data_IF_733648491393
#
_entry.id   IF_733648491393
#
_cell.length_a   1.000
_cell.length_b   1.000
_cell.length_c   1.000
_cell.angle_alpha   90.00
_cell.angle_beta   90.00
_cell.angle_gamma   90.00
#
_symmetry.space_group_name_H-M   'P 1'
#
loop_
_entity.id
_entity.type
_entity.pdbx_description
1 polymer ?
#
# COMPACT_ATOMS: atom_id res chain seq x y z
N UNK A 1 -24.24 -13.09 -88.38
CA UNK A 1 -24.62 -13.15 -87.14
C UNK A 1 -23.46 -13.50 -85.95
N UNK A 2 -22.97 -12.22 -85.42
CA UNK A 2 -22.38 -12.25 -84.31
C UNK A 2 -22.03 -13.19 -82.69
N UNK A 3 -21.55 -13.63 -82.18
CA UNK A 3 -22.07 -14.34 -81.09
C UNK A 3 -21.79 -13.53 -80.03
N UNK A 4 -22.20 -12.53 -79.09
CA UNK A 4 -21.82 -12.40 -77.76
C UNK A 4 -21.78 -13.81 -76.83
N UNK A 5 -20.72 -13.21 -76.42
CA UNK A 5 -20.07 -14.25 -74.59
C UNK A 5 -20.83 -12.95 -73.80
N UNK A 6 -20.65 -14.36 -72.93
CA UNK A 6 -21.57 -12.83 -71.50
C UNK A 6 -20.35 -13.12 -70.40
N UNK A 7 -19.62 -11.90 -70.13
CA UNK A 7 -18.74 -11.09 -68.97
C UNK A 7 -19.36 -11.81 -67.58
N UNK A 8 -18.52 -12.78 -67.12
CA UNK A 8 -18.55 -13.10 -65.69
C UNK A 8 -18.12 -11.91 -64.82
N UNK A 9 -18.97 -11.34 -64.17
CA UNK A 9 -18.69 -10.52 -63.07
C UNK A 9 -18.15 -11.19 -61.49
N UNK A 10 -17.26 -11.21 -61.26
CA UNK A 10 -16.53 -11.55 -59.98
C UNK A 10 -16.76 -10.65 -59.26
N UNK A 11 -17.75 -11.01 -58.22
CA UNK A 11 -17.72 -10.29 -56.99
C UNK A 11 -16.72 -10.08 -56.30
N UNK A 12 -15.55 -9.24 -55.80
CA UNK A 12 -15.07 -9.39 -54.68
C UNK A 12 -15.95 -9.04 -53.66
N UNK A 13 -15.67 -10.02 -52.32
CA UNK A 13 -16.70 -9.57 -51.16
C UNK A 13 -15.83 -9.68 -50.24
N UNK A 14 -15.98 -7.97 -49.58
CA UNK A 14 -14.93 -7.39 -48.86
C UNK A 14 -15.17 -8.00 -47.62
N UNK A 15 -15.00 -8.95 -46.70
CA UNK A 15 -14.91 -9.18 -45.26
C UNK A 15 -14.42 -8.10 -44.45
N UNK A 16 -15.03 -6.73 -44.60
CA UNK A 16 -15.07 -5.98 -43.17
C UNK A 16 -14.87 -6.72 -42.03
N UNK A 17 -13.98 -7.07 -41.40
CA UNK A 17 -13.75 -6.78 -40.30
C UNK A 17 -14.00 -5.70 -39.11
N UNK A 18 -15.31 -5.69 -39.15
CA UNK A 18 -15.88 -4.83 -38.39
C UNK A 18 -14.96 -4.99 -36.74
N UNK A 19 -13.96 -4.69 -36.14
CA UNK A 19 -13.42 -4.74 -35.14
C UNK A 19 -14.70 -4.09 -33.85
N UNK A 20 -15.02 -4.73 -33.40
CA UNK A 20 -16.70 -4.03 -31.87
C UNK A 20 -15.36 -3.15 -31.98
N UNK A 21 -15.39 -2.05 -31.44
CA UNK A 21 -15.03 -1.16 -30.37
C UNK A 21 -16.00 -1.37 -29.26
N UNK A 22 -14.89 -2.05 -28.74
CA UNK A 22 -15.32 -2.61 -27.10
C UNK A 22 -15.94 -1.12 -26.04
N UNK A 23 -16.87 -1.05 -25.86
CA UNK A 23 -17.36 0.05 -25.45
C UNK A 23 -16.63 0.42 -23.99
N UNK A 24 -15.76 1.83 -23.92
CA UNK A 24 -14.82 1.94 -22.72
C UNK A 24 -15.61 1.36 -21.47
N UNK A 25 -14.71 0.66 -20.70
CA UNK A 25 -15.37 0.62 -19.04
C UNK A 25 -14.57 1.64 -18.22
N UNK A 26 -15.08 2.00 -17.73
CA UNK A 26 -14.31 2.88 -16.62
C UNK A 26 -14.49 2.56 -15.15
N UNK A 27 -13.82 1.99 -14.21
CA UNK A 27 -13.53 2.06 -12.94
C UNK A 27 -13.45 2.99 -11.92
N UNK A 28 -14.47 3.42 -11.37
CA UNK A 28 -14.38 4.69 -9.98
C UNK A 28 -12.89 3.85 -9.13
N UNK A 29 -12.43 4.32 -8.74
CA UNK A 29 -11.41 4.03 -7.36
C UNK A 29 -11.19 5.12 -6.92
N UNK A 30 -11.67 4.33 -5.15
CA UNK A 30 -11.52 5.37 -3.68
C UNK A 30 -10.16 5.28 -3.34
N UNK A 31 -9.47 6.54 -3.34
CA UNK A 31 -8.78 6.31 -2.86
C UNK A 31 -7.88 7.83 -1.71
N UNK A 32 -7.61 6.98 -0.26
CA UNK A 32 -7.30 7.69 0.83
C UNK A 32 -6.44 8.92 0.66
N UNK A 33 -5.53 8.62 -0.11
CA UNK A 33 -4.62 9.09 -0.14
C UNK A 33 -4.27 10.90 -1.30
N UNK A 34 -3.51 12.01 -0.84
CA UNK A 34 -3.58 12.88 -1.60
C UNK A 34 -3.09 12.57 -3.17
N UNK A 35 -3.63 13.47 -3.72
CA UNK A 35 -3.08 13.00 -5.15
C UNK A 35 -1.53 13.81 -5.73
N UNK A 36 -0.39 13.23 -4.46
CA UNK A 36 0.41 13.80 -4.71
C UNK A 36 1.77 12.81 -4.25
N UNK A 37 3.46 12.73 -5.08
CA UNK A 37 4.23 11.92 -4.16
C UNK A 37 4.43 11.10 -5.29
N UNK A 38 5.00 10.24 -4.54
CA UNK A 38 5.50 9.01 -5.59
C UNK A 38 4.62 7.74 -5.48
N UNK A 39 3.44 7.49 -4.20
CA UNK A 39 2.47 6.98 -4.08
C UNK A 39 1.06 7.09 -5.47
N UNK A 40 1.26 8.60 -5.47
CA UNK A 40 0.17 8.83 -6.75
C UNK A 40 0.55 8.60 -7.84
N UNK A 41 2.30 8.71 -7.91
CA UNK A 41 2.45 8.60 -9.11
C UNK A 41 2.56 7.00 -9.69
N UNK A 42 3.01 6.22 -8.62
CA UNK A 42 2.34 4.63 -8.83
C UNK A 42 1.38 3.97 -9.03
N UNK A 43 0.39 5.03 -8.61
CA UNK A 43 -1.00 4.03 -8.70
C UNK A 43 -1.47 4.87 -9.95
N UNK A 44 -1.27 6.48 -10.42
CA UNK A 44 -1.12 6.60 -12.29
C UNK A 44 -0.62 5.93 -12.91
N UNK A 45 0.42 6.02 -12.67
CA UNK A 45 1.10 4.79 -13.44
C UNK A 45 0.27 3.14 -13.65
N UNK A 46 -0.27 2.49 -12.67
CA UNK A 46 -1.32 1.52 -12.65
C UNK A 46 -2.04 1.55 -13.72
N UNK A 47 -2.65 2.58 -13.55
CA UNK A 47 -3.92 3.17 -14.61
C UNK A 47 -3.72 3.09 -15.82
N UNK A 48 -2.17 3.66 -16.01
CA UNK A 48 -1.91 4.04 -17.50
C UNK A 48 -1.35 3.20 -18.20
N UNK A 49 -1.09 1.81 -17.25
CA UNK A 49 -0.53 0.60 -17.64
C UNK A 49 -1.85 0.06 -17.79
N UNK A 50 -3.01 -0.40 -16.98
CA UNK A 50 -4.35 -1.06 -17.01
C UNK A 50 -4.91 -0.68 -18.95
N UNK A 51 -4.41 0.82 -18.52
CA UNK A 51 -5.49 1.59 -20.22
C UNK A 51 -4.53 0.91 -21.34
N UNK A 52 -3.15 0.85 -21.26
CA UNK A 52 -2.21 0.34 -22.22
C UNK A 52 -2.07 -0.70 -22.85
N UNK A 53 -2.72 -2.01 -21.80
CA UNK A 53 -3.03 -3.35 -21.69
C UNK A 53 -3.79 -3.51 -22.68
N UNK A 54 -5.18 -2.32 -22.25
CA UNK A 54 -6.60 -2.65 -22.92
C UNK A 54 -6.51 -2.20 -24.19
N UNK A 55 -5.68 -1.30 -24.77
CA UNK A 55 -5.97 -0.38 -25.91
C UNK A 55 -7.20 0.51 -25.24
N UNK A 56 -6.76 1.07 -24.17
CA UNK A 56 -7.88 2.08 -23.59
C UNK A 56 -9.42 1.72 -23.28
N UNK A 57 -9.34 0.18 -23.47
CA UNK A 57 -10.95 -0.24 -23.38
C UNK A 57 -11.24 -0.21 -21.93
N UNK A 58 -10.21 -0.38 -20.67
CA UNK A 58 -10.34 -0.38 -19.41
C UNK A 58 -9.43 0.98 -18.86
N UNK A 59 -10.49 1.56 -17.96
CA UNK A 59 -9.80 2.56 -17.61
C UNK A 59 -10.25 3.05 -16.13
N UNK A 60 -9.13 3.65 -15.34
CA UNK A 60 -9.54 3.59 -13.81
C UNK A 60 -9.47 5.25 -13.78
N UNK A 61 -10.37 5.64 -12.82
CA UNK A 61 -10.40 6.63 -12.47
C UNK A 61 -10.61 7.16 -10.86
N UNK A 62 -9.49 7.90 -10.70
CA UNK A 62 -9.49 7.86 -9.05
C UNK A 62 -10.26 9.28 -8.34
N UNK A 63 -10.46 8.91 -7.03
CA UNK A 63 -11.13 9.82 -6.44
C UNK A 63 -10.13 9.62 -5.37
N UNK A 64 -9.02 11.20 -4.95
CA UNK A 64 -8.13 10.98 -4.09
C UNK A 64 -8.80 11.63 -2.60
N UNK A 65 -7.78 11.61 -1.74
CA UNK A 65 -8.03 12.45 -0.74
C UNK A 65 -9.05 11.71 0.13
N UNK A 66 -9.82 10.55 0.16
CA UNK A 66 -10.73 9.78 0.41
C UNK A 66 -12.29 10.65 0.16
N UNK A 67 -12.12 11.64 -1.25
CA UNK A 67 -13.18 12.06 -1.43
C UNK A 67 -14.73 11.30 -1.93
N UNK A 68 -14.60 10.04 -1.96
CA UNK A 68 -15.80 8.92 -2.60
C UNK A 68 -15.66 8.26 -1.19
N UNK A 69 -15.01 8.41 -0.78
CA UNK A 69 -14.96 6.93 0.55
C UNK A 69 -13.47 6.89 1.30
N UNK A 70 -13.61 7.59 2.37
CA UNK A 70 -12.17 6.77 3.83
C UNK A 70 -11.60 6.11 3.88
N UNK A 71 -10.63 5.94 4.31
CA UNK A 71 -9.83 4.81 4.41
C UNK A 71 -10.44 3.74 4.92
N UNK A 72 -11.26 3.88 6.19
CA UNK A 72 -12.36 2.97 6.98
C UNK A 72 -13.39 2.64 6.53
N UNK A 73 -13.68 3.33 5.18
CA UNK A 73 -14.99 2.73 4.86
C UNK A 73 -14.59 2.14 3.52
N UNK A 74 -13.72 2.07 3.22
CA UNK A 74 -13.19 1.44 1.29
C UNK A 74 -13.54 0.24 1.41
N UNK A 75 -12.66 -0.81 2.15
CA UNK A 75 -12.84 -1.88 1.89
C UNK A 75 -14.40 -2.53 2.20
N UNK A 76 -15.51 -1.97 2.60
CA UNK A 76 -16.91 -1.86 2.75
C UNK A 76 -17.56 -1.56 1.51
N UNK A 77 -17.35 -0.60 1.15
CA UNK A 77 -17.68 0.10 0.24
C UNK A 77 -17.44 -0.32 -0.93
N UNK A 78 -15.74 -0.51 -1.45
CA UNK A 78 -15.97 -1.34 -2.87
C UNK A 78 -16.57 -3.11 -2.29
N UNK A 79 -16.64 -3.69 -1.31
CA UNK A 79 -17.07 -4.63 -1.71
C UNK A 79 -18.66 -4.59 -1.96
N UNK A 80 -19.56 -3.59 -1.37
CA UNK A 80 -20.49 -3.30 -1.31
C UNK A 80 -21.35 -2.57 -3.12
N UNK A 81 -20.22 -2.53 -3.68
CA UNK A 81 -20.19 -1.79 -5.00
C UNK A 81 -20.44 -0.19 -5.39
N UNK A 82 -20.20 0.47 -4.13
CA UNK A 82 -19.77 1.96 -3.83
C UNK A 82 -18.89 2.80 -4.68
N UNK A 83 -18.21 1.97 -5.08
CA UNK A 83 -16.92 2.04 -6.19
C UNK A 83 -16.36 0.38 -6.94
N UNK A 84 -16.28 1.19 -7.84
CA UNK A 84 -15.66 -0.67 -8.11
C UNK A 84 -14.08 -0.87 -7.65
N UNK A 85 -13.63 -0.45 -7.76
CA UNK A 85 -11.87 -0.12 -7.24
C UNK A 85 -11.51 0.76 -5.53
N UNK A 86 -10.51 0.26 -5.01
CA UNK A 86 -10.41 1.35 -4.04
C UNK A 86 -8.84 0.63 -3.49
N UNK A 87 -8.18 1.44 -2.56
CA UNK A 87 -7.12 0.97 -1.89
C UNK A 87 -7.81 0.94 -0.42
N UNK A 88 -6.91 -0.22 -0.14
CA UNK A 88 -7.36 -0.87 1.52
C UNK A 88 -6.10 -0.43 2.54
N UNK A 89 -5.88 0.25 3.45
CA UNK A 89 -5.39 0.44 4.73
C UNK A 89 -5.36 -0.68 5.93
N UNK A 90 -4.54 -1.82 5.64
CA UNK A 90 -4.86 -2.40 6.47
C UNK A 90 -5.05 -2.52 8.65
N UNK A 91 -4.03 -1.40 8.19
CA UNK A 91 -4.31 -0.62 9.60
C UNK A 91 -5.52 -0.31 10.38
N UNK A 92 -6.44 0.25 8.99
CA UNK A 92 -7.77 0.84 9.55
C UNK A 92 -8.56 -0.55 9.23
N UNK A 93 -8.19 -1.95 8.39
CA UNK A 93 -9.23 -2.42 8.19
C UNK A 93 -8.73 -3.92 9.04
N UNK A 94 -8.31 -3.71 10.34
CA UNK A 94 -7.59 -4.74 11.29
C UNK A 94 -9.05 -5.84 11.52
N UNK A 95 -10.12 -5.79 11.86
CA UNK A 95 -11.21 -6.62 11.95
C UNK A 95 -11.48 -7.10 11.20
N UNK A 96 -11.68 -6.79 9.89
CA UNK A 96 -11.93 -7.56 8.73
C UNK A 96 -11.07 -8.13 7.69
N UNK A 97 -9.93 -7.89 8.01
CA UNK A 97 -9.15 -8.43 7.29
C UNK A 97 -7.56 -8.89 8.09
N UNK A 98 -8.00 -9.57 9.15
CA UNK A 98 -6.86 -10.13 10.28
C UNK A 98 -6.29 -11.43 9.59
N UNK A 99 -6.08 -11.79 8.38
CA UNK A 99 -4.77 -12.61 7.70
C UNK A 99 -4.17 -11.36 7.44
N UNK A 100 -4.68 -10.49 6.19
CA UNK A 100 -3.49 -9.39 5.46
C UNK A 100 -3.03 -8.78 6.10
N UNK A 101 -3.41 -8.52 7.79
CA UNK A 101 -2.87 -7.47 8.47
C UNK A 101 -1.04 -8.50 9.08
N UNK A 102 -0.93 -9.63 8.97
CA UNK A 102 0.79 -10.04 9.21
C UNK A 102 1.49 -8.84 7.95
N UNK A 103 1.25 -8.43 7.82
CA UNK A 103 2.42 -7.43 6.94
C UNK A 103 2.12 -6.36 7.74
N UNK A 104 1.87 -5.83 8.90
CA UNK A 104 2.07 -4.59 9.45
C UNK A 104 1.87 -5.37 10.70
N UNK A 105 2.26 -6.53 11.37
CA UNK A 105 2.88 -6.89 12.52
C UNK A 105 4.15 -6.26 12.89
N UNK A 106 4.43 -5.62 14.12
CA UNK A 106 5.90 -5.47 14.46
C UNK A 106 6.98 -6.18 14.25
N UNK A 107 7.24 -6.89 13.20
CA UNK A 107 8.70 -8.13 13.34
C UNK A 107 9.82 -7.90 12.70
N UNK A 108 9.96 -6.21 12.41
CA UNK A 108 11.25 -5.45 12.20
C UNK A 108 10.95 -5.33 10.57
N UNK A 109 11.48 -4.33 10.36
CA UNK A 109 11.47 -3.72 8.45
C UNK A 109 12.39 -4.92 8.02
N UNK A 110 11.97 -4.61 6.51
CA UNK A 110 12.37 -5.38 5.00
C UNK A 110 12.89 -4.55 4.42
N UNK A 111 13.82 -5.21 3.21
CA UNK A 111 13.58 -4.28 2.20
C UNK A 111 12.61 -3.88 1.55
N UNK A 112 12.22 -2.91 0.98
CA UNK A 112 10.87 -2.35 0.49
C UNK A 112 10.60 -3.32 -0.84
N UNK A 113 11.38 -3.52 -1.61
CA UNK A 113 10.71 -4.38 -2.71
C UNK A 113 10.63 -6.05 -2.01
N UNK A 114 11.76 -6.19 -0.46
CA UNK A 114 11.25 -7.42 -0.43
C UNK A 114 9.69 -7.92 0.51
N UNK A 115 9.80 -7.08 1.24
CA UNK A 115 8.24 -6.84 1.79
C UNK A 115 7.31 -7.10 1.07
N UNK A 116 7.29 -6.43 -0.41
CA UNK A 116 6.07 -5.80 -1.13
C UNK A 116 5.86 -6.89 -1.73
N UNK A 117 6.76 -7.57 -2.77
CA UNK A 117 6.74 -8.85 -3.23
C UNK A 117 6.46 -9.96 -2.33
N UNK A 118 6.72 -9.98 -0.85
CA UNK A 118 6.52 -11.19 0.11
C UNK A 118 5.00 -11.78 -0.04
N UNK A 119 4.50 -9.72 0.72
CA UNK A 119 3.18 -9.79 0.74
C UNK A 119 2.54 -10.15 -0.57
N UNK A 120 2.43 -9.84 -2.12
CA UNK A 120 2.43 -10.04 -3.20
C UNK A 120 1.69 -11.53 -3.03
N UNK A 121 3.14 -12.02 -3.21
CA UNK A 121 2.89 -13.57 -3.43
C UNK A 121 1.97 -14.29 -2.43
N UNK A 122 2.31 -14.11 -1.12
CA UNK A 122 1.69 -14.41 0.12
C UNK A 122 -0.62 -14.46 -0.08
N UNK A 123 -0.40 -12.74 -0.84
CA UNK A 123 -2.28 -12.50 -1.33
C UNK A 123 -2.69 -13.30 -1.88
N UNK A 124 -1.66 -13.50 -3.11
CA UNK A 124 -2.05 -14.40 -4.15
C UNK A 124 -1.89 -16.03 -4.59
N UNK A 125 -1.17 -16.10 -3.75
CA UNK A 125 -1.15 -17.86 -3.08
C UNK A 125 -1.82 -18.67 -2.08
N UNK A 126 -1.44 -17.57 -0.73
CA UNK A 126 -2.42 -18.01 0.19
C UNK A 126 -3.50 -18.34 0.37
N UNK A 127 -4.59 -19.45 0.58
CA UNK A 127 -5.66 -19.64 1.16
C UNK A 127 -6.18 -19.28 1.78
N UNK A 128 -5.48 -18.88 3.06
CA UNK A 128 -6.28 -17.94 4.13
C UNK A 128 -6.47 -16.45 4.03
N UNK A 129 -5.71 -15.77 3.29
CA UNK A 129 -5.79 -14.13 2.65
C UNK A 129 -6.68 -14.63 1.27
N UNK A 130 -6.81 -15.62 0.71
CA UNK A 130 -7.58 -15.73 -0.44
C UNK A 130 -9.10 -15.55 0.15
N UNK A 131 -9.14 -16.58 1.14
CA UNK A 131 -10.28 -17.06 1.90
C UNK A 131 -10.83 -15.43 2.53
N UNK A 132 -10.13 -14.75 3.01
CA UNK A 132 -10.26 -13.11 3.52
C UNK A 132 -10.94 -12.34 2.65
N UNK A 133 -9.88 -12.12 1.04
CA UNK A 133 -10.38 -11.04 0.21
C UNK A 133 -11.96 -11.77 -0.61
N UNK A 134 -12.30 -12.79 -0.64
CA UNK A 134 -13.15 -13.80 -0.85
C UNK A 134 -14.72 -13.28 0.10
N UNK A 135 -14.26 -13.32 1.34
CA UNK A 135 -15.36 -12.86 2.02
C UNK A 135 -15.48 -11.49 2.27
N UNK A 136 -14.89 -10.72 2.12
CA UNK A 136 -14.91 -9.43 1.61
C UNK A 136 -15.56 -8.72 0.29
N UNK A 137 -16.52 -10.12 -0.35
CA UNK A 137 -16.07 -9.56 -1.63
C UNK A 137 -15.66 -8.86 -2.53
N UNK A 138 -14.10 -8.91 -2.82
CA UNK A 138 -13.19 -8.39 -3.72
C UNK A 138 -12.07 -9.25 -4.10
N UNK A 139 -11.66 -8.74 -4.97
CA UNK A 139 -10.12 -9.54 -5.58
C UNK A 139 -9.05 -8.54 -5.48
N UNK A 140 -7.97 -9.17 -5.03
CA UNK A 140 -6.70 -8.34 -4.65
C UNK A 140 -5.97 -8.41 -6.15
N UNK A 141 -5.40 -7.09 -6.27
CA UNK A 141 -4.95 -6.84 -7.35
C UNK A 141 -3.32 -6.90 -7.65
N UNK A 142 -2.82 -6.04 -6.39
CA UNK A 142 -1.43 -5.41 -6.06
C UNK A 142 -0.99 -4.67 -4.77
N UNK A 143 0.17 -4.14 -4.05
CA UNK A 143 0.26 -3.72 -3.26
C UNK A 143 1.07 -2.47 -3.28
N UNK A 144 0.68 -1.81 -1.94
CA UNK A 144 2.56 -0.80 -1.50
C UNK A 144 2.32 -0.76 -0.13
N UNK A 145 3.37 -0.10 -0.21
CA UNK A 145 4.06 0.47 1.33
C UNK A 145 4.00 1.52 1.79
N UNK A 146 4.94 1.63 3.16
CA UNK A 146 5.66 2.61 3.42
C UNK A 146 7.04 2.14 3.84
N UNK A 147 7.50 2.95 3.53
CA UNK A 147 9.22 2.54 3.98
C UNK A 147 9.17 2.35 5.63
N UNK A 148 10.20 2.70 6.15
CA UNK A 148 10.42 2.57 7.26
C UNK A 148 9.78 2.93 8.66
N UNK A 149 9.28 3.03 9.15
CA UNK A 149 8.51 3.88 10.34
C UNK A 149 9.61 4.77 11.45
N UNK A 150 9.15 5.88 11.28
CA UNK A 150 10.05 6.87 12.18
C UNK A 150 8.66 7.67 12.86
N UNK A 151 9.55 8.89 13.82
CA UNK A 151 8.66 9.90 14.15
C UNK A 151 9.26 10.78 13.90
N UNK A 152 8.36 11.93 14.01
CA UNK A 152 8.74 13.40 13.83
C UNK A 152 8.02 13.82 14.87
N UNK A 153 8.49 14.47 15.43
CA UNK A 153 8.06 15.17 16.60
C UNK A 153 8.41 16.71 16.67
N UNK A 154 7.70 17.46 17.52
CA UNK A 154 7.50 19.16 17.73
C UNK A 154 8.24 19.49 19.37
N UNK A 155 9.28 20.33 18.81
CA UNK A 155 10.05 20.28 20.50
C UNK A 155 10.36 19.38 21.01
N UNK A 156 10.04 17.70 20.60
CA UNK A 156 10.63 16.79 21.66
C UNK A 156 11.42 15.80 20.88
N UNK A 157 12.45 15.09 21.64
CA UNK A 157 13.22 14.21 21.80
C UNK A 157 13.13 13.09 22.32
N UNK A 158 12.97 11.98 21.45
CA UNK A 158 12.83 10.48 22.68
C UNK A 158 14.35 9.72 22.21
N UNK A 159 14.83 8.97 22.66
CA UNK A 159 16.04 8.63 23.19
C UNK A 159 16.24 7.19 23.46
N UNK A 160 15.40 7.12 24.15
CA UNK A 160 15.20 5.33 24.86
C UNK A 160 13.40 5.30 24.85
N UNK A 161 13.13 4.00 25.23
CA UNK A 161 11.52 3.43 25.28
C UNK A 161 11.08 3.76 26.31
N UNK A 162 11.42 4.45 27.50
CA UNK A 162 10.96 5.17 28.71
C UNK A 162 10.41 6.69 28.06
N UNK A 163 11.27 7.20 27.41
CA UNK A 163 10.55 8.58 26.93
C UNK A 163 8.97 8.76 25.96
N UNK A 164 8.71 7.43 25.63
CA UNK A 164 7.56 7.47 25.05
C UNK A 164 6.38 7.41 26.29
N UNK A 165 6.44 7.81 27.65
CA UNK A 165 5.44 7.83 28.92
C UNK A 165 4.72 9.27 28.62
N UNK A 166 3.86 9.54 28.56
CA UNK A 166 2.78 10.65 28.06
C UNK A 166 3.18 11.15 27.00
N UNK A 167 3.80 10.79 26.55
CA UNK A 167 3.68 11.73 25.02
C UNK A 167 2.79 11.23 23.97
N UNK A 168 2.20 12.67 23.61
CA UNK A 168 1.38 12.68 22.86
C UNK A 168 1.52 12.39 20.95
N UNK A 169 0.94 10.91 20.92
CA UNK A 169 1.50 10.41 19.56
C UNK A 169 0.41 9.91 18.86
N UNK A 170 0.49 10.21 17.40
CA UNK A 170 -0.39 9.95 16.32
C UNK A 170 0.07 8.38 15.87
N UNK A 171 -0.89 7.66 16.12
CA UNK A 171 -0.10 6.12 15.37
C UNK A 171 -1.77 5.67 14.93
N UNK A 172 -0.77 4.33 14.57
CA UNK A 172 -2.02 3.42 13.65
C UNK A 172 -1.70 1.91 14.07
N UNK A 173 -2.31 1.38 13.88
CA UNK A 173 -2.25 -0.51 13.76
C UNK A 173 -1.96 -1.37 15.59
N UNK A 174 -0.68 -2.02 14.83
CA UNK A 174 0.28 -2.85 15.90
C UNK A 174 0.99 -1.44 16.26
N UNK A 175 1.54 -0.90 15.60
CA UNK A 175 2.51 0.15 16.14
C UNK A 175 2.04 1.13 17.14
N UNK A 176 1.09 1.39 16.93
CA UNK A 176 0.13 2.62 17.90
C UNK A 176 -0.06 1.80 18.97
N UNK A 177 -0.27 0.39 19.18
CA UNK A 177 -0.50 -0.21 20.57
C UNK A 177 0.99 -0.54 21.18
N UNK A 178 1.52 -0.66 20.27
CA UNK A 178 3.21 -0.91 21.49
C UNK A 178 3.68 0.62 21.82
N UNK A 179 3.69 1.53 21.13
CA UNK A 179 3.87 2.85 21.95
C UNK A 179 2.71 3.23 22.89
N UNK A 180 1.64 2.45 22.92
CA UNK A 180 0.56 2.74 23.80
C UNK A 180 0.93 1.67 25.31
N UNK A 181 1.79 0.51 24.79
CA UNK A 181 2.31 -0.43 25.92
C UNK A 181 3.41 0.37 26.55
N UNK A 182 4.35 1.16 25.78
CA UNK A 182 5.35 1.97 26.70
C UNK A 182 4.75 3.03 27.58
N UNK A 183 3.30 3.30 27.69
CA UNK A 183 3.05 4.43 27.98
C UNK A 183 2.97 5.53 27.48
N UNK A 184 2.76 5.50 25.96
CA UNK A 184 2.37 6.94 25.44
C UNK A 184 1.00 6.97 25.25
N UNK A 185 0.45 8.82 25.35
CA UNK A 185 -1.21 8.73 24.97
C UNK A 185 -1.20 8.74 23.14
N UNK A 186 -2.02 7.33 22.82
CA UNK A 186 -1.59 7.34 21.29
C UNK A 186 -3.49 8.25 20.99
N UNK A 187 -3.54 9.02 19.42
CA UNK A 187 -4.32 9.55 18.95
C UNK A 187 -4.35 8.50 17.81
N UNK A 188 -5.85 8.18 17.27
CA UNK A 188 -5.70 7.60 16.09
C UNK A 188 -6.67 8.36 15.44
N UNK A 189 -6.32 9.02 14.07
CA UNK A 189 -6.76 9.58 12.97
C UNK A 189 -5.83 9.22 11.86
N UNK A 190 -6.29 9.46 10.28
CA UNK A 190 -6.05 9.57 9.21
C UNK A 190 -4.48 11.02 9.45
N UNK A 191 -3.64 9.51 8.66
CA UNK A 191 -2.18 10.85 8.35
C UNK A 191 -2.44 12.00 8.22
N UNK A 192 -3.13 11.87 6.98
CA UNK A 192 -3.22 13.35 6.56
C UNK A 192 -3.62 14.41 7.10
N UNK A 193 -4.21 14.28 8.73
CA UNK A 193 -4.66 15.08 9.45
C UNK A 193 -3.67 15.08 10.65
N UNK A 194 -2.47 14.64 10.20
CA UNK A 194 -1.33 14.84 11.66
C UNK A 194 -0.57 16.08 11.33
N UNK A 195 -0.45 16.87 9.70
CA UNK A 195 0.18 18.16 10.11
C UNK A 195 -0.31 18.90 10.88
N UNK A 196 -1.75 18.75 10.70
CA UNK A 196 -2.65 20.16 11.83
C UNK A 196 -2.77 20.01 12.96
N UNK A 197 -2.71 18.97 13.46
CA UNK A 197 -2.71 18.33 15.07
C UNK A 197 -1.49 18.16 15.63
N UNK A 198 -0.56 18.25 14.61
CA UNK A 198 1.50 18.59 14.98
C UNK A 198 1.05 20.50 15.27
N UNK A 199 0.22 21.00 14.51
CA UNK A 199 0.85 22.78 14.12
C UNK A 199 -0.22 22.97 15.54
N UNK A 200 -1.04 22.30 15.86
CA UNK A 200 -2.24 22.64 17.07
C UNK A 200 -1.84 22.36 18.42
N UNK A 201 -0.50 21.24 18.39
CA UNK A 201 -0.07 20.88 19.69
C UNK A 201 -1.25 19.85 20.48
N UNK A 202 -2.30 18.93 19.41
CA UNK A 202 -2.66 18.21 20.01
C UNK A 202 -2.24 16.85 19.78
N UNK A 203 -1.45 17.05 19.00
CA UNK A 203 -0.13 16.21 19.48
C UNK A 203 1.46 16.29 19.34
N UNK A 204 2.25 15.51 20.00
CA UNK A 204 3.46 16.02 20.12
C UNK A 204 4.45 15.25 18.75
N UNK A 205 4.30 14.39 18.57
CA UNK A 205 5.18 13.02 17.24
C UNK A 205 3.59 12.76 16.12
N UNK A 206 4.18 12.31 15.35
CA UNK A 206 3.20 12.16 14.43
C UNK A 206 4.36 10.49 13.82
N UNK A 207 3.82 9.33 13.75
CA UNK A 207 4.20 7.97 13.71
C UNK A 207 4.09 8.55 11.74
N UNK A 208 5.16 8.13 11.34
CA UNK A 208 4.94 8.77 9.81
C UNK A 208 6.32 7.38 9.29
N UNK A 209 6.72 7.99 7.99
CA UNK A 209 7.89 7.78 7.40
C UNK A 209 8.24 8.86 6.79
N UNK A 210 9.93 8.43 6.26
CA UNK A 210 10.72 9.97 5.85
C UNK A 210 9.81 11.10 4.61
N UNK A 211 9.36 9.79 3.43
CA UNK A 211 8.85 10.61 2.25
C UNK A 211 7.45 10.92 2.59
N UNK A 212 6.81 10.61 3.48
CA UNK A 212 5.18 10.64 3.88
C UNK A 212 5.06 11.57 4.86
N UNK A 213 6.27 12.01 5.79
CA UNK A 213 6.78 13.63 6.35
C UNK A 213 7.07 14.60 5.29
N UNK A 214 7.75 14.45 4.10
CA UNK A 214 7.62 15.63 3.22
C UNK A 214 6.32 15.99 2.59
N UNK A 215 5.80 14.55 2.01
CA UNK A 215 4.88 14.73 1.55
C UNK A 215 3.48 15.73 1.82
N UNK A 216 3.32 15.27 3.23
CA UNK A 216 2.33 15.66 4.29
C UNK A 216 2.88 16.93 4.67
N UNK A 217 4.14 17.62 4.62
CA UNK A 217 4.80 18.70 4.82
C UNK A 217 4.75 18.78 6.52
N UNK A 218 4.98 17.64 7.15
CA UNK A 218 4.91 17.32 8.69
C UNK A 218 6.30 18.18 9.00
N UNK A 219 7.10 18.33 8.40
CA UNK A 219 8.66 19.14 8.63
C UNK A 219 8.28 20.54 8.62
N UNK A 220 7.32 21.13 8.33
CA UNK A 220 7.22 22.59 8.18
C UNK A 220 6.80 22.71 10.25
N UNK A 221 6.07 22.05 10.53
CA UNK A 221 5.64 22.17 11.97
C UNK A 221 6.05 21.46 13.24
N UNK A 222 6.86 20.24 12.76
CA UNK A 222 7.77 19.96 14.02
C UNK A 222 9.32 19.20 12.45
N UNK A 223 10.20 19.19 13.78
CA UNK A 223 11.71 18.98 13.63
C UNK A 223 12.48 18.56 13.79
N UNK A 224 12.09 17.59 14.81
CA UNK A 224 13.02 16.67 15.27
C UNK A 224 12.14 15.28 14.66
N UNK A 225 13.07 15.03 13.97
CA UNK A 225 12.71 13.01 13.23
C UNK A 225 13.97 12.07 14.46
N UNK A 226 12.70 10.98 14.84
CA UNK A 226 13.64 10.11 15.67
C UNK A 226 13.79 9.29 14.43
N UNK A 227 14.44 8.47 14.65
CA UNK A 227 15.02 7.48 13.04
C UNK A 227 14.84 6.39 14.15
N UNK A 228 13.82 5.50 14.21
CA UNK A 228 13.73 4.35 14.69
C UNK A 228 13.88 2.97 13.33
N UNK A 229 14.12 3.37 12.42
CA UNK A 229 13.82 2.25 11.73
C UNK A 229 13.08 1.06 11.92
N UNK A 230 11.78 1.35 12.02
CA UNK A 230 11.05 0.18 13.10
C UNK A 230 9.66 -0.27 12.27
N UNK A 231 10.15 -1.64 11.84
CA UNK A 231 9.03 -2.07 10.98
C UNK A 231 8.28 -1.31 10.07
N UNK A 232 7.54 -1.75 9.06
CA UNK A 232 6.89 -1.23 8.01
C UNK A 232 5.39 -1.50 8.00
N UNK A 233 4.59 -1.05 7.45
CA UNK A 233 2.89 -1.21 6.81
C UNK A 233 3.11 -2.11 5.65
N UNK A 234 3.05 -3.01 5.60
CA UNK A 234 3.05 -3.63 3.83
C UNK A 234 1.57 -4.31 3.79
N UNK A 235 0.42 -4.30 4.58
CA UNK A 235 -0.53 -5.01 4.73
C UNK A 235 -1.71 -3.48 3.69
N UNK A 236 -1.42 -2.74 2.93
CA UNK A 236 -1.79 -2.35 1.95
C UNK A 236 -1.92 -2.65 0.53
N UNK A 237 -3.17 -2.70 0.16
CA UNK A 237 -3.58 -3.71 -1.23
C UNK A 237 -4.36 -2.51 -2.05
N UNK A 238 -4.25 -2.93 -3.44
CA UNK A 238 -5.54 -2.22 -4.43
C UNK A 238 -6.53 -3.44 -5.19
N UNK A 239 -7.69 -3.60 -4.38
CA UNK A 239 -8.61 -4.10 -4.97
C UNK A 239 -9.90 -3.80 -6.01
N UNK A 240 -10.58 -4.95 -6.25
CA UNK A 240 -11.69 -4.41 -7.19
C UNK A 240 -12.70 -5.38 -6.47
N UNK A 241 -13.95 -4.51 -6.67
CA UNK A 241 -14.98 -5.69 -6.23
C UNK A 241 -14.97 -6.81 -7.30
N UNK A 242 -15.37 -8.10 -6.32
CA UNK A 242 -15.60 -9.34 -6.92
C UNK A 242 -16.37 -9.47 -8.19
N UNK A 243 -17.58 -9.14 -8.41
CA UNK A 243 -18.74 -9.22 -9.16
C UNK A 243 -17.81 -8.45 -10.67
N UNK A 244 -17.53 -6.93 -9.88
CA UNK A 244 -16.99 -6.14 -11.57
C UNK A 244 -16.37 -6.77 -12.11
N UNK A 245 -15.23 -7.73 -10.99
CA UNK A 245 -13.78 -8.32 -11.90
C UNK A 245 -14.34 -9.88 -12.80
N UNK A 246 -15.36 -10.35 -12.23
CA UNK A 246 -15.49 -11.37 -12.71
C UNK A 246 -16.55 -11.03 -13.72
N UNK A 247 -16.88 -10.02 -14.42
CA UNK A 247 -18.18 -9.13 -15.70
C UNK A 247 -17.50 -8.64 -16.65
N UNK A 248 -15.71 -8.41 -15.89
CA UNK A 248 -15.01 -8.07 -17.40
C UNK A 248 -14.34 -8.96 -18.33
N UNK A 249 -14.08 -8.58 -19.47
CA UNK A 249 -13.42 -9.62 -20.50
C UNK A 249 -12.36 -10.31 -19.86
N UNK A 250 -11.79 -11.64 -20.38
CA UNK A 250 -10.94 -12.57 -19.99
C UNK A 250 -9.32 -11.46 -20.18
N UNK A 251 -9.10 -11.19 -21.24
CA UNK A 251 -8.20 -10.01 -21.50
C UNK A 251 -7.63 -8.93 -20.98
N UNK A 252 -8.91 -7.86 -20.24
CA UNK A 252 -9.20 -7.39 -19.20
C UNK A 252 -8.69 -7.44 -17.60
N UNK A 253 -9.27 -8.97 -17.53
CA UNK A 253 -9.22 -9.69 -16.38
C UNK A 253 -7.43 -9.62 -15.82
N UNK A 254 -7.17 -10.24 -17.21
CA UNK A 254 -5.56 -10.77 -17.43
C UNK A 254 -4.50 -9.23 -16.99
N UNK A 255 -5.40 -8.16 -17.85
CA UNK A 255 -4.16 -7.04 -18.18
C UNK A 255 -4.50 -6.01 -16.31
N UNK A 256 -5.61 -6.56 -15.56
CA UNK A 256 -5.58 -5.74 -14.31
C UNK A 256 -4.56 -6.60 -13.42
N UNK A 257 -4.90 -7.99 -13.30
CA UNK A 257 -4.07 -8.60 -12.54
C UNK A 257 -1.90 -8.56 -13.17
N UNK A 258 -1.64 -8.27 -14.16
CA UNK A 258 -0.17 -8.48 -14.74
C UNK A 258 -0.10 -7.13 -14.12
N UNK A 259 -0.78 -5.69 -14.50
CA UNK A 259 -0.42 -4.53 -14.16
C UNK A 259 -0.58 -3.90 -12.78
N UNK A 260 -1.21 -4.89 -11.83
CA UNK A 260 -1.07 -4.85 -10.28
C UNK A 260 0.29 -6.13 -10.11
N UNK A 261 0.79 -6.68 -10.46
CA UNK A 261 1.84 -7.25 -10.40
C UNK A 261 3.07 -6.22 -10.60
N UNK A 262 2.97 -5.84 -11.79
CA UNK A 262 3.93 -4.80 -11.97
C UNK A 262 3.96 -3.66 -11.18
N UNK A 263 3.18 -3.35 -10.44
CA UNK A 263 3.32 -2.20 -9.94
C UNK A 263 3.49 -2.56 -8.75
N UNK A 264 3.73 -3.73 -7.84
CA UNK A 264 4.55 -3.88 -7.31
C UNK A 264 5.88 -3.82 -6.90
N UNK A 265 6.41 -4.15 -7.87
CA UNK A 265 7.89 -3.36 -8.37
C UNK A 265 7.72 -1.99 -8.73
N UNK A 266 7.68 -1.07 -9.44
CA UNK A 266 6.99 0.46 -9.87
C UNK A 266 6.85 0.47 -8.54
N UNK A 267 6.34 0.53 -7.73
CA UNK A 267 6.40 1.01 -6.03
C UNK A 267 7.71 1.23 -5.04
N UNK A 268 8.04 0.02 -5.38
CA UNK A 268 9.43 -0.79 -4.58
C UNK A 268 10.45 0.38 -5.02
N UNK A 269 10.36 0.91 -6.45
CA UNK A 269 11.34 1.40 -7.07
C UNK A 269 11.30 2.95 -7.28
N UNK A 270 10.19 3.68 -6.60
CA UNK A 270 9.59 4.40 -6.55
C UNK A 270 10.09 5.31 -5.21
N UNK A 271 9.54 4.37 -3.79
CA UNK A 271 9.83 4.47 -2.50
C UNK A 271 11.13 4.09 -2.10
N UNK A 272 12.08 3.08 -2.93
CA UNK A 272 13.68 3.28 -2.21
C UNK A 272 14.00 4.99 -2.29
N UNK A 273 13.85 5.57 -4.16
CA UNK A 273 14.29 6.68 -4.22
C UNK A 273 13.71 7.62 -3.57
N UNK A 274 12.28 7.61 -3.45
CA UNK A 274 11.57 8.82 -2.16
C UNK A 274 12.57 9.18 -1.29
N UNK A 275 12.66 7.45 -0.07
CA UNK A 275 12.75 7.83 1.37
C UNK A 275 13.89 8.44 1.39
N UNK A 276 15.47 8.00 0.27
CA UNK A 276 16.61 8.87 0.61
C UNK A 276 16.37 9.81 0.19
N UNK A 277 15.55 10.65 -1.16
CA UNK A 277 15.94 11.74 -1.27
C UNK A 277 15.24 12.71 -0.58
N UNK A 278 13.77 11.99 0.44
CA UNK A 278 13.19 13.13 1.38
C UNK A 278 14.23 13.68 2.34
N UNK A 279 14.76 12.33 2.82
CA UNK A 279 15.69 12.76 4.08
C UNK A 279 16.19 14.01 3.86
N UNK A 280 17.57 13.85 3.06
CA UNK A 280 18.15 14.81 2.15
C UNK A 280 17.53 16.28 2.12
N UNK A 281 16.91 16.62 1.00
CA UNK A 281 15.69 17.32 1.40
C UNK A 281 15.34 18.38 2.55
N UNK A 282 14.93 17.68 3.55
CA UNK A 282 14.63 17.94 4.61
C UNK A 282 15.77 18.61 5.80
N UNK A 283 16.53 17.74 5.55
CA UNK A 283 18.07 18.32 6.17
C UNK A 283 18.19 19.31 5.71
N UNK A 284 18.59 19.48 4.44
CA UNK A 284 19.15 21.00 3.65
C UNK A 284 18.44 22.19 3.99
N UNK A 285 16.66 21.72 3.79
CA UNK A 285 15.71 22.70 4.33
C UNK A 285 14.96 22.82 3.31
N UNK A 286 13.72 22.65 3.02
CA UNK A 286 13.03 23.38 2.64
C UNK A 286 11.90 24.55 2.73
N UNK A 287 11.78 25.37 1.89
CA UNK A 287 11.14 26.28 2.34
C UNK A 287 11.81 27.25 3.42
N UNK A 288 12.82 27.24 3.57
CA UNK A 288 13.30 27.79 5.39
C UNK A 288 13.51 26.75 6.33
N UNK A 289 12.22 25.78 6.20
CA UNK A 289 12.00 24.56 7.04
C UNK A 289 13.31 23.33 7.26
N UNK A 290 14.37 23.94 8.28
CA UNK A 290 15.04 21.94 8.56
C UNK A 290 14.72 21.49 9.42
N UNK A 291 15.12 20.06 9.71
CA UNK A 291 14.66 19.16 10.41
C UNK A 291 16.20 18.55 11.27
N UNK A 292 16.01 18.26 12.03
CA UNK A 292 17.23 18.14 12.92
C UNK A 292 17.14 16.01 12.98
N UNK A 293 17.82 14.95 12.53
CA UNK A 293 17.52 13.53 13.21
C UNK A 293 18.15 13.24 14.40
N UNK A 294 17.63 12.72 14.84
CA UNK A 294 18.24 11.91 15.95
C UNK A 294 17.93 10.09 15.94
N UNK A 295 19.05 9.70 15.99
CA UNK A 295 19.26 7.93 15.43
C UNK A 295 18.63 7.43 17.26
N UNK A 296 18.06 6.38 16.44
CA UNK A 296 17.17 5.67 18.29
C UNK A 296 18.55 4.51 18.69
N UNK A 297 18.46 4.31 19.39
CA UNK A 297 19.95 3.33 19.74
C UNK A 297 19.23 2.11 19.37
N UNK A 298 20.41 1.00 19.06
CA UNK A 298 20.01 -0.19 18.66
C UNK A 298 19.27 -1.16 19.79
N UNK A 299 19.94 -0.70 21.18
CA UNK A 299 19.73 -1.71 22.11
C UNK A 299 18.43 -1.10 22.40
N UNK A 300 17.64 0.12 21.95
CA UNK A 300 16.35 0.62 22.07
C UNK A 300 15.46 0.14 21.29
N UNK A 301 15.57 -0.10 19.92
CA UNK A 301 15.06 -0.60 18.91
C UNK A 301 14.93 -2.46 19.06
N UNK A 302 15.53 -2.83 20.32
CA UNK A 302 15.71 -4.41 20.26
C UNK A 302 14.37 -4.37 21.36
N UNK A 303 14.27 -3.09 22.21
CA UNK A 303 13.12 -3.68 22.98
C UNK A 303 11.88 -2.63 22.31
N UNK A 304 11.77 -2.27 21.90
CA UNK A 304 10.74 -1.83 20.55
C UNK A 304 9.89 -3.28 20.28
N UNK A 305 10.67 -3.95 19.88
CA UNK A 305 10.50 -5.28 18.83
C UNK A 305 9.97 -6.16 19.92
N UNK A 306 10.67 -6.59 21.04
CA UNK A 306 10.53 -6.99 22.22
C UNK A 306 8.71 -6.98 22.56
N UNK A 307 8.57 -5.69 23.11
CA UNK A 307 7.19 -5.11 23.39
C UNK A 307 6.26 -5.08 21.97
N UNK A 308 6.73 -5.60 20.70
CA UNK A 308 5.71 -5.55 19.79
C UNK A 308 5.21 -7.40 20.20
N UNK A 309 5.98 -8.05 20.72
CA UNK A 309 5.64 -9.69 20.53
C UNK A 309 4.19 -10.42 20.99
N UNK A 310 3.92 -9.52 22.13
CA UNK A 310 2.24 -9.90 22.44
C UNK A 310 1.66 -9.48 21.66
N UNK A 311 1.50 -7.92 21.06
CA UNK A 311 0.74 -8.36 19.98
C UNK A 311 0.33 -9.33 18.90
N UNK A 312 1.76 -9.71 18.60
CA UNK A 312 1.72 -10.73 17.61
C UNK A 312 1.09 -12.01 18.03
N UNK A 313 1.02 -12.53 19.28
CA UNK A 313 0.80 -13.38 19.94
C UNK A 313 -0.54 -13.05 19.68
N UNK A 314 -1.52 -12.06 20.04
CA UNK A 314 -2.85 -11.47 20.58
C UNK A 314 -3.13 -11.64 18.66
N UNK A 315 -2.09 -11.40 17.72
CA UNK A 315 -3.08 -11.39 16.31
C UNK A 315 -2.86 -12.78 15.85
N UNK A 316 -2.51 -13.66 16.47
CA UNK A 316 -2.46 -14.90 15.98
C UNK A 316 -3.89 -15.46 17.16
N UNK A 317 -3.95 -15.34 17.92
CA UNK A 317 -4.98 -15.85 18.69
C UNK A 317 -6.25 -15.35 17.90
N UNK A 318 -6.44 -14.17 17.80
CA UNK A 318 -7.57 -13.41 17.13
C UNK A 318 -7.83 -14.15 15.17
N UNK A 319 -6.75 -14.34 14.95
CA UNK A 319 -6.68 -14.56 13.83
C UNK A 319 -7.13 -16.09 13.33
N UNK A 320 -6.74 -17.36 14.40
CA UNK A 320 -7.14 -18.86 14.63
C UNK A 320 -8.59 -18.46 14.88
N UNK A 321 -9.51 -17.75 16.02
CA UNK A 321 -10.26 -17.92 16.12
C UNK A 321 -11.69 -17.21 15.13
N UNK A 322 -10.95 -16.52 14.34
CA UNK A 322 -12.11 -16.28 13.03
C UNK A 322 -11.88 -17.00 11.89
N UNK A 323 -11.23 -18.49 12.57
CA UNK A 323 -11.12 -19.91 11.23
C UNK A 323 -9.91 -19.39 10.61
N UNK A 324 -8.96 -18.75 10.27
CA UNK A 324 -7.61 -19.02 10.01
C UNK A 324 -7.14 -19.35 10.38
N UNK A 325 -5.39 -19.66 9.70
CA UNK A 325 -4.15 -20.85 10.47
C UNK A 325 -3.17 -19.03 10.64
N UNK A 326 -3.38 -19.05 11.88
CA UNK A 326 -2.10 -17.29 12.02
C UNK A 326 -0.45 -18.15 11.62
N UNK A 327 -0.56 -19.56 12.12
CA UNK A 327 1.25 -19.47 12.12
C UNK A 327 1.06 -19.92 10.84
N UNK A 328 0.57 -20.58 10.34
CA UNK A 328 0.76 -20.99 8.65
C UNK A 328 0.94 -19.49 7.96
N UNK A 329 0.21 -18.66 7.97
CA UNK A 329 0.38 -17.24 7.33
C UNK A 329 1.55 -16.81 7.90
N UNK A 330 1.88 -16.62 8.76
CA UNK A 330 3.09 -16.13 9.44
C UNK A 330 4.07 -16.16 8.97
N UNK A 331 4.55 -18.13 9.00
CA UNK A 331 5.73 -19.14 8.71
C UNK A 331 5.70 -19.00 6.96
N UNK A 332 4.64 -18.97 6.00
CA UNK A 332 4.93 -18.51 4.74
C UNK A 332 5.24 -16.83 4.67
N UNK A 333 4.29 -15.95 5.44
CA UNK A 333 5.15 -14.76 4.95
C UNK A 333 6.73 -14.72 5.18
N UNK A 334 6.99 -15.20 6.39
CA UNK A 334 8.45 -15.46 6.72
C UNK A 334 9.52 -16.15 5.85
N UNK A 335 9.06 -17.08 5.01
CA UNK A 335 9.80 -18.06 4.30
C UNK A 335 9.60 -16.87 2.94
N UNK A 336 8.52 -16.24 2.29
CA UNK A 336 8.28 -15.53 1.27
C UNK A 336 9.24 -14.52 1.40
N UNK A 337 9.60 -13.55 2.33
CA UNK A 337 10.81 -12.75 2.68
C UNK A 337 11.83 -13.06 2.53
N UNK A 338 12.32 -14.05 2.99
CA UNK A 338 13.85 -15.26 3.06
C UNK A 338 13.76 -15.24 1.45
N UNK A 339 13.12 -15.40 0.70
CA UNK A 339 13.16 -16.07 -0.98
C UNK A 339 13.28 -14.48 -1.27
N UNK A 340 12.71 -13.87 -1.39
CA UNK A 340 13.30 -12.36 -2.13
C UNK A 340 14.12 -11.57 -1.29
N UNK A 341 14.39 -12.00 -0.92
CA UNK A 341 16.17 -10.91 0.29
C UNK A 341 17.09 -12.16 -0.31
N UNK A 342 16.91 -13.45 -0.73
CA UNK A 342 18.44 -13.97 -1.66
C UNK A 342 17.77 -13.82 -3.37
N UNK A 343 16.49 -13.79 -3.69
CA UNK A 343 16.78 -13.14 -4.84
C UNK A 343 17.23 -11.47 -5.49
N UNK A 344 16.76 -10.61 -4.15
CA UNK A 344 17.30 -9.26 -4.23
C UNK A 344 19.41 -9.49 -4.37
N UNK A 345 19.32 -10.31 -3.23
CA UNK A 345 20.71 -10.47 -3.14
C UNK A 345 21.77 -11.42 -4.31
N UNK A 346 21.12 -11.92 -4.93
CA UNK A 346 21.37 -12.77 -6.44
C UNK A 346 21.53 -11.50 -7.42
N UNK A 347 20.85 -11.46 -7.90
CA UNK A 347 19.86 -10.65 -9.15
C UNK A 347 19.96 -9.13 -8.91
N UNK A 348 19.74 -8.33 -7.43
CA UNK A 348 19.62 -6.87 -7.63
C UNK A 348 17.93 -6.72 -7.59
N UNK A 349 17.88 -5.48 -7.92
CA UNK A 349 15.90 -5.26 -8.17
C UNK A 349 15.69 -5.63 -9.33
N UNK A 350 14.63 -6.01 -10.25
CA UNK A 350 14.22 -5.96 -11.76
C UNK A 350 14.49 -5.15 -12.32
N UNK A 351 14.05 -3.57 -12.08
CA UNK A 351 14.87 -2.48 -12.48
C UNK A 351 16.13 -2.14 -12.61
N UNK A 352 17.04 -2.96 -12.03
CA UNK A 352 18.83 -2.56 -12.12
C UNK A 352 18.96 -4.20 -12.63
N UNK A 353 18.33 -5.12 -13.13
CA UNK A 353 18.64 -6.28 -13.83
C UNK A 353 19.33 -6.10 -15.35
#
# INVERSE_FOLDING_TARGET
MPKFAPLAAAGLAALAFAAAASAETVLRYTEPSVNRGERAAAMNWFAAEVAKRTNGALKINFFWGGSLMDARSSLKGVGDRAAEMGSIVGSYTAREMLPYNVGDLPVGSSDVWVGLRAMYELATTSPDLKKAFDAANVVYLGNFTTTEIQLICKNKVLSKVEDFKGVKIRSAGFYGQVMESLGASVLRFSGTEANRALDAGTITCNHNYLYGMRILRDYEVAKDIIKLDWGQHLAWAVIVNKEVFNKLPADQRKALREAGSAMVDKVAELMISANDNALAAMKAGIGGHKVTVHEFPEAEKAKLLKAGEKFIAEWKAKTDAAGYSADRILAQYRALTEKYEAERKAKNYPWKR
#
